data_IF_014411604677
#
_entry.id   IF_014411604677
#
_cell.length_a   1.000
_cell.length_b   1.000
_cell.length_c   1.000
_cell.angle_alpha   90.00
_cell.angle_beta   90.00
_cell.angle_gamma   90.00
#
_symmetry.space_group_name_H-M   'P 1'
#
loop_
_entity.id
_entity.type
_entity.pdbx_description
1 polymer ?
#
# COMPACT_ATOMS: atom_id res chain seq x y z
N UNK A 1 -37.32 -9.42 8.93
CA UNK A 1 -36.47 -8.25 8.72
C UNK A 1 -35.15 -7.87 9.36
N UNK A 2 -35.60 -7.47 10.74
CA UNK A 2 -34.78 -7.02 11.63
C UNK A 2 -33.42 -7.90 11.97
N UNK A 3 -33.40 -9.16 12.10
CA UNK A 3 -32.93 -10.32 11.99
C UNK A 3 -31.62 -10.67 10.97
N UNK A 4 -31.92 -10.76 9.61
CA UNK A 4 -31.15 -10.60 8.41
C UNK A 4 -30.30 -9.84 8.06
N UNK A 5 -30.56 -8.53 9.35
CA UNK A 5 -29.93 -7.39 8.86
C UNK A 5 -28.36 -7.22 9.89
N UNK A 6 -29.23 -7.76 11.29
CA UNK A 6 -28.04 -8.14 12.32
C UNK A 6 -26.79 -9.18 11.69
N UNK A 7 -27.36 -10.21 11.24
CA UNK A 7 -26.52 -11.23 11.10
C UNK A 7 -25.30 -10.76 9.85
N UNK A 8 -25.82 -9.76 9.18
CA UNK A 8 -25.30 -9.38 7.83
C UNK A 8 -23.71 -8.32 8.53
N UNK A 9 -24.42 -7.50 9.73
CA UNK A 9 -23.86 -6.38 10.06
C UNK A 9 -22.40 -7.16 11.21
N UNK A 10 -23.30 -8.61 11.96
CA UNK A 10 -21.68 -9.20 12.48
C UNK A 10 -21.27 -9.71 11.70
N UNK A 11 -21.23 -10.17 10.44
CA UNK A 11 -20.81 -11.09 8.99
C UNK A 11 -19.47 -9.88 9.07
N UNK A 12 -20.20 -8.71 8.70
CA UNK A 12 -19.28 -7.47 8.13
C UNK A 12 -18.20 -7.25 9.41
N UNK A 13 -18.89 -7.24 10.37
CA UNK A 13 -17.45 -6.58 11.45
C UNK A 13 -16.57 -7.85 11.86
N UNK A 14 -16.60 -9.10 11.50
CA UNK A 14 -15.85 -10.43 12.03
C UNK A 14 -14.51 -10.25 10.54
N UNK A 15 -15.38 -10.28 9.21
CA UNK A 15 -14.39 -9.58 7.97
C UNK A 15 -13.55 -8.58 8.47
N UNK A 16 -13.92 -7.62 8.87
CA UNK A 16 -13.14 -6.40 9.03
C UNK A 16 -12.10 -6.40 10.34
N UNK A 17 -12.14 -7.64 11.33
CA UNK A 17 -11.77 -7.98 12.15
C UNK A 17 -10.66 -9.13 11.79
N UNK A 18 -10.99 -9.67 10.78
CA UNK A 18 -9.98 -10.31 10.44
C UNK A 18 -9.40 -9.97 9.07
N UNK A 19 -9.44 -9.42 8.63
CA UNK A 19 -8.64 -8.23 7.91
C UNK A 19 -7.45 -7.36 8.31
N UNK A 20 -7.85 -7.02 9.56
CA UNK A 20 -7.00 -5.94 10.59
C UNK A 20 -6.01 -7.14 11.11
N UNK A 21 -6.34 -8.44 11.66
CA UNK A 21 -5.21 -9.07 11.82
C UNK A 21 -4.45 -9.27 10.63
N UNK A 22 -4.69 -9.39 9.80
CA UNK A 22 -4.01 -10.25 8.94
C UNK A 22 -3.14 -9.08 8.33
N UNK A 23 -3.59 -8.10 7.74
CA UNK A 23 -2.67 -6.78 7.73
C UNK A 23 -1.87 -6.70 8.75
N UNK A 24 -1.76 -6.50 10.23
CA UNK A 24 -0.94 -6.79 11.54
C UNK A 24 -0.19 -7.60 11.11
N UNK A 25 -0.33 -8.70 11.06
CA UNK A 25 0.60 -9.86 11.37
C UNK A 25 1.83 -9.79 9.81
N UNK A 26 0.71 -9.63 8.30
CA UNK A 26 1.93 -9.30 7.56
C UNK A 26 3.01 -8.45 7.32
N UNK A 27 2.41 -6.26 8.34
CA UNK A 27 3.02 -5.65 8.35
C UNK A 27 4.29 -5.95 9.52
N UNK A 28 3.89 -6.93 10.11
CA UNK A 28 5.01 -6.89 11.13
C UNK A 28 6.12 -7.79 10.87
N UNK A 29 5.82 -9.16 10.07
CA UNK A 29 6.72 -9.71 8.80
C UNK A 29 7.41 -9.00 8.31
N UNK A 30 7.09 -8.04 7.49
CA UNK A 30 7.65 -7.25 6.50
C UNK A 30 8.36 -6.34 7.02
N UNK A 31 8.56 -6.03 8.54
CA UNK A 31 9.20 -5.16 9.16
C UNK A 31 10.13 -5.48 10.12
N UNK A 32 9.71 -6.89 10.43
CA UNK A 32 10.82 -7.71 11.43
C UNK A 32 12.38 -7.55 10.87
N UNK A 33 13.07 -7.67 12.00
CA UNK A 33 14.42 -7.80 11.61
C UNK A 33 14.74 -9.16 12.21
N UNK A 34 13.85 -10.12 12.89
CA UNK A 34 13.93 -11.15 12.41
C UNK A 34 13.78 -12.28 11.14
N UNK A 35 12.63 -11.57 10.38
CA UNK A 35 12.67 -12.37 9.33
C UNK A 35 13.76 -12.44 8.42
N UNK A 36 13.93 -13.68 7.61
CA UNK A 36 14.77 -13.48 6.40
C UNK A 36 14.24 -13.07 5.30
N UNK A 37 15.55 -12.72 4.17
CA UNK A 37 14.71 -11.98 3.26
C UNK A 37 13.55 -12.36 1.92
N UNK A 38 13.92 -14.07 1.97
CA UNK A 38 12.70 -14.61 1.57
C UNK A 38 11.63 -14.28 2.08
N UNK A 39 11.45 -14.26 3.44
CA UNK A 39 10.16 -14.07 4.05
C UNK A 39 9.24 -12.80 4.13
N UNK A 40 10.39 -11.94 3.94
CA UNK A 40 10.05 -10.44 3.68
C UNK A 40 9.51 -10.62 2.46
N UNK A 41 9.84 -10.90 1.41
CA UNK A 41 9.48 -10.89 -0.04
C UNK A 41 8.16 -11.43 -0.38
N UNK A 42 7.78 -12.88 0.44
CA UNK A 42 7.17 -13.16 0.32
C UNK A 42 5.74 -12.83 1.34
N UNK A 43 5.72 -11.79 2.67
CA UNK A 43 4.85 -10.78 2.57
C UNK A 43 4.85 -9.62 2.34
N UNK A 44 5.48 -9.29 1.24
CA UNK A 44 5.09 -8.16 0.58
C UNK A 44 4.31 -8.64 -0.50
N UNK A 45 4.58 -9.77 -0.95
CA UNK A 45 3.81 -10.42 -2.15
C UNK A 45 2.08 -10.83 -1.62
N UNK A 46 2.36 -11.37 -0.61
CA UNK A 46 1.02 -11.65 0.17
C UNK A 46 0.45 -10.63 0.36
N UNK A 47 0.79 -9.42 1.11
CA UNK A 47 0.33 -8.39 1.43
C UNK A 47 -0.39 -7.64 -0.30
N UNK A 48 0.07 -7.67 -0.77
CA UNK A 48 -0.31 -7.24 -2.85
C UNK A 48 -1.53 -7.54 -3.30
N UNK A 49 -1.61 -9.26 -2.58
CA UNK A 49 -2.37 -10.69 -3.55
C UNK A 49 -3.76 -9.96 -2.53
N UNK A 50 -3.34 -10.05 -1.30
CA UNK A 50 -4.65 -9.03 -0.73
C UNK A 50 -5.22 -7.85 -0.93
N UNK A 51 -4.55 -7.10 -1.24
CA UNK A 51 -5.12 -5.77 -1.88
C UNK A 51 -5.99 -6.20 -3.36
N UNK A 52 -5.35 -6.57 -4.03
CA UNK A 52 -5.68 -6.67 -5.67
C UNK A 52 -7.16 -6.79 -5.88
N UNK A 53 -7.90 -7.83 -4.48
CA UNK A 53 -8.99 -8.54 -5.16
C UNK A 53 -10.08 -7.71 -3.68
N UNK A 54 -9.33 -6.85 -3.00
CA UNK A 54 -10.24 -6.36 -1.53
C UNK A 54 -10.75 -5.23 -1.27
N UNK A 55 -11.76 -4.66 -1.63
CA UNK A 55 -11.74 -2.85 -1.44
C UNK A 55 -11.54 -2.16 -0.17
N UNK A 56 -12.47 -3.24 0.90
CA UNK A 56 -12.33 -3.33 2.13
C UNK A 56 -10.68 -3.26 2.89
N UNK A 57 -9.97 -4.18 2.22
CA UNK A 57 -8.33 -4.21 2.66
C UNK A 57 -8.10 -2.85 2.16
N UNK A 58 -8.41 -1.94 0.98
CA UNK A 58 -7.38 -1.11 0.42
C UNK A 58 -7.83 -0.25 1.38
N UNK A 59 -9.21 0.24 1.82
CA UNK A 59 -9.62 1.03 2.86
C UNK A 59 -9.05 0.93 4.10
N UNK A 60 -8.66 -0.01 4.41
CA UNK A 60 -7.92 -0.73 5.97
C UNK A 60 -6.54 -0.25 6.31
N UNK A 61 -6.15 -0.53 4.71
CA UNK A 61 -4.31 -0.20 4.60
C UNK A 61 -4.36 1.42 4.76
N UNK A 62 -5.49 2.26 4.11
CA UNK A 62 -5.35 3.73 4.25
C UNK A 62 -5.60 4.31 5.40
N UNK A 63 -6.50 3.92 6.08
CA UNK A 63 -6.35 3.55 7.24
C UNK A 63 -5.42 3.84 8.28
N UNK A 64 -4.82 3.21 8.37
CA UNK A 64 -3.24 2.65 8.94
C UNK A 64 -2.01 3.24 8.46
N UNK A 65 -1.75 4.85 9.53
CA UNK A 65 -0.54 5.41 8.31
C UNK A 65 0.49 4.75 8.76
N UNK A 66 1.13 3.56 9.26
CA UNK A 66 2.16 3.06 9.71
C UNK A 66 1.97 2.19 8.29
N UNK A 67 0.75 2.18 7.31
CA UNK A 67 1.47 0.79 6.42
C UNK A 67 2.17 1.38 4.99
N UNK A 68 1.89 2.18 4.82
CA UNK A 68 2.79 3.03 3.80
C UNK A 68 4.31 2.97 3.96
N UNK A 69 4.52 3.64 5.50
CA UNK A 69 5.77 3.69 6.03
C UNK A 69 6.10 2.17 6.34
N UNK A 70 5.66 1.30 6.49
CA UNK A 70 6.45 0.08 6.75
C UNK A 70 6.91 -0.95 5.56
N UNK A 71 5.65 -0.14 4.40
CA UNK A 71 5.80 -0.47 2.60
C UNK A 71 7.14 -0.12 2.26
N UNK A 72 7.76 1.52 2.63
CA UNK A 72 8.32 2.15 2.10
C UNK A 72 9.85 1.39 2.92
N UNK A 73 9.79 1.18 4.24
CA UNK A 73 11.08 0.87 4.83
C UNK A 73 11.79 -0.79 3.93
N UNK A 74 10.77 -1.64 3.31
CA UNK A 74 10.89 -2.82 2.62
C UNK A 74 11.80 -2.50 1.36
N UNK A 75 12.30 -1.46 0.66
CA UNK A 75 12.53 -0.85 0.15
C UNK A 75 14.14 -0.36 0.22
N UNK A 76 14.11 -0.26 1.52
CA UNK A 76 15.37 0.12 2.26
C UNK A 76 16.70 -0.85 2.73
N UNK A 77 15.78 -2.11 2.90
CA UNK A 77 16.72 -3.48 3.11
C UNK A 77 17.33 -3.55 2.19
N UNK A 78 19.07 -4.11 2.65
CA UNK A 78 19.42 -4.27 1.58
C UNK A 78 19.21 -6.08 1.22
N UNK A 79 19.43 -5.99 0.08
CA UNK A 79 18.76 -7.08 -0.76
C UNK A 79 17.46 -7.43 -0.93
N UNK A 80 16.68 -6.81 -0.55
CA UNK A 80 15.28 -5.99 -1.21
C UNK A 80 15.08 -5.12 -2.12
N UNK A 81 16.35 -3.86 -1.66
CA UNK A 81 15.89 -2.56 -2.68
C UNK A 81 16.33 -3.29 -4.15
N UNK A 82 17.13 -3.99 -4.36
CA UNK A 82 17.30 -4.86 -5.57
C UNK A 82 16.91 -5.47 -6.42
N UNK A 83 15.76 -6.38 -5.91
CA UNK A 83 15.02 -6.80 -6.08
C UNK A 83 13.46 -6.76 -6.93
N UNK A 84 13.63 -6.82 -8.40
CA UNK A 84 12.89 -6.21 -9.21
C UNK A 84 10.88 -6.69 -8.75
N UNK A 85 11.39 -8.07 -8.35
CA UNK A 85 9.68 -8.05 -7.92
C UNK A 85 9.41 -7.93 -6.68
N UNK A 86 10.45 -7.40 -5.79
CA UNK A 86 9.52 -6.89 -4.50
C UNK A 86 9.67 -5.13 -5.18
N UNK A 87 10.10 -4.84 -5.81
CA UNK A 87 9.57 -3.59 -6.72
C UNK A 87 8.66 -3.26 -6.57
N UNK A 88 8.26 -4.08 -7.81
CA UNK A 88 6.96 -4.33 -8.70
C UNK A 88 6.17 -5.07 -8.02
N UNK A 89 6.04 -5.90 -6.94
CA UNK A 89 4.64 -5.74 -5.58
C UNK A 89 4.76 -4.65 -4.89
N UNK A 90 5.50 -3.89 -4.60
CA UNK A 90 5.45 -2.72 -3.94
C UNK A 90 4.74 -1.82 -4.95
N UNK A 91 5.34 -1.29 -5.90
CA UNK A 91 4.65 -0.26 -6.61
C UNK A 91 3.16 -0.77 -6.93
N UNK A 92 2.71 -1.95 -7.38
CA UNK A 92 1.50 -2.43 -7.55
C UNK A 92 0.49 -2.12 -6.35
N UNK A 93 1.07 -2.67 -5.01
CA UNK A 93 0.29 -2.46 -3.97
C UNK A 93 -0.14 -1.02 -3.77
N UNK A 94 1.01 -0.19 -3.78
CA UNK A 94 0.90 1.49 -3.78
C UNK A 94 -0.15 2.22 -4.65
N UNK A 95 0.28 1.54 -5.75
CA UNK A 95 -1.00 2.16 -7.05
C UNK A 95 -2.37 1.73 -6.95
N UNK A 96 -2.78 0.21 -6.70
CA UNK A 96 -3.84 -0.19 -5.75
C UNK A 96 -4.85 0.51 -4.67
N UNK A 97 -3.67 0.82 -3.63
CA UNK A 97 -3.97 2.22 -2.54
C UNK A 97 -4.65 3.34 -3.53
N UNK A 98 -3.95 3.44 -4.66
CA UNK A 98 -4.81 5.11 -5.04
C UNK A 98 -5.78 4.95 -5.99
N UNK A 99 -6.52 3.35 -6.17
CA UNK A 99 -7.58 3.24 -6.95
C UNK A 99 -8.85 4.17 -6.19
N UNK A 100 -8.35 4.28 -4.57
CA UNK A 100 -9.54 5.12 -3.87
C UNK A 100 -8.82 6.46 -3.59
N UNK A 101 -9.58 7.22 -4.04
CA UNK A 101 -9.42 9.18 -3.44
C UNK A 101 -9.36 9.15 -2.05
N UNK A 102 -9.64 8.70 -1.19
CA UNK A 102 -9.16 8.81 0.36
C UNK A 102 -8.32 8.80 0.58
N UNK A 103 -7.03 7.51 -0.09
CA UNK A 103 -6.10 7.71 0.01
C UNK A 103 -4.89 8.26 -0.94
N UNK A 104 -5.38 9.04 -1.76
CA UNK A 104 -4.14 9.56 -2.63
C UNK A 104 -3.77 10.70 -1.85
N UNK A 105 -4.03 11.12 -0.75
CA UNK A 105 -3.78 12.12 0.06
C UNK A 105 -2.44 10.92 0.84
N UNK A 106 -3.04 10.38 1.08
CA UNK A 106 -1.61 9.41 2.91
C UNK A 106 -0.53 9.16 1.76
N UNK A 107 -0.88 8.36 0.46
CA UNK A 107 0.93 8.21 -0.49
C UNK A 107 1.23 9.91 -1.02
N UNK A 108 0.70 10.53 -1.17
CA UNK A 108 1.28 11.85 -1.59
C UNK A 108 1.92 12.96 -0.64
N UNK A 109 1.43 12.91 0.44
CA UNK A 109 2.08 13.70 2.07
C UNK A 109 3.27 12.79 2.67
N UNK A 110 3.32 11.44 2.28
CA UNK A 110 4.11 10.93 2.45
C UNK A 110 5.27 11.13 1.97
N UNK A 111 7.02 11.95 2.74
CA UNK A 111 7.91 11.76 1.66
C UNK A 111 8.52 10.46 1.35
N UNK A 112 8.97 9.57 2.00
CA UNK A 112 9.20 8.21 2.01
C UNK A 112 8.84 7.75 0.82
N UNK A 113 7.79 7.11 0.94
CA UNK A 113 6.68 7.08 -0.08
C UNK A 113 6.65 7.55 -1.80
N UNK A 114 6.94 8.81 -1.57
CA UNK A 114 7.37 9.34 -2.63
C UNK A 114 8.61 9.48 -3.60
N UNK A 115 9.98 9.37 -2.68
CA UNK A 115 11.14 9.11 -3.33
C UNK A 115 11.61 7.37 -3.15
N UNK A 116 10.67 6.89 -3.03
CA UNK A 116 10.67 5.46 -3.40
C UNK A 116 9.75 5.49 -4.61
N UNK A 117 8.81 5.87 -5.11
CA UNK A 117 8.30 6.33 -6.16
C UNK A 117 9.14 6.42 -7.25
N UNK A 118 9.96 7.63 -6.93
CA UNK A 118 10.48 8.29 -7.81
C UNK A 118 11.92 7.41 -8.17
N UNK A 119 12.67 6.65 -7.23
CA UNK A 119 13.46 5.58 -7.76
C UNK A 119 13.20 4.19 -8.68
N UNK A 120 11.81 3.77 -7.93
CA UNK A 120 11.12 2.83 -8.85
C UNK A 120 10.87 3.30 -10.59
N UNK A 121 10.65 5.03 -10.55
CA UNK A 121 10.61 5.38 -12.10
C UNK A 121 11.55 5.45 -12.94
N UNK A 122 13.23 5.25 -11.70
CA UNK A 122 14.10 5.57 -12.41
C UNK A 122 14.71 4.16 -12.89
N UNK A 123 14.64 2.91 -11.55
CA UNK A 123 15.15 1.63 -11.68
C UNK A 123 14.19 0.97 -11.82
N UNK A 124 12.89 1.13 -12.23
CA UNK A 124 12.26 -0.86 -12.11
C UNK A 124 11.83 -0.85 -13.65
N UNK A 125 11.39 -1.33 -13.70
CA UNK A 125 10.96 -2.49 -14.94
C UNK A 125 9.51 -1.77 -15.98
N UNK A 126 9.25 -1.86 -16.66
CA UNK A 126 8.13 -1.20 -17.83
C UNK A 126 7.33 -1.19 -17.07
N UNK A 127 6.16 -1.95 -16.07
CA UNK A 127 5.04 -1.88 -15.54
C UNK A 127 5.53 -1.03 -14.39
N UNK A 128 6.38 -1.35 -13.69
CA UNK A 128 7.08 -0.82 -11.95
C UNK A 128 6.98 1.04 -12.60
N UNK A 129 7.75 0.77 -13.53
CA UNK A 129 8.19 2.61 -13.85
C UNK A 129 6.42 3.15 -14.77
N UNK A 130 5.81 2.49 -15.51
CA UNK A 130 4.91 3.17 -15.56
C UNK A 130 3.39 3.54 -14.63
N UNK A 131 3.21 2.28 -13.54
CA UNK A 131 2.81 2.45 -12.32
C UNK A 131 3.40 3.79 -11.43
N UNK A 132 4.85 3.82 -11.44
CA UNK A 132 5.12 4.82 -10.58
C UNK A 132 5.19 6.45 -11.34
N UNK A 133 5.10 5.85 -12.41
CA UNK A 133 4.63 7.59 -13.24
C UNK A 133 2.99 8.02 -13.11
N UNK A 134 1.99 6.88 -13.50
CA UNK A 134 0.75 7.25 -12.88
C UNK A 134 0.61 7.82 -11.77
N UNK A 135 1.06 7.40 -10.32
CA UNK A 135 0.88 7.46 -8.83
C UNK A 135 1.67 8.83 -8.82
N UNK A 136 2.57 9.26 -9.35
CA UNK A 136 3.51 10.66 -9.10
C UNK A 136 2.46 11.86 -9.74
N UNK A 137 1.70 11.41 -10.83
CA UNK A 137 1.09 12.26 -11.63
C UNK A 137 -0.38 12.28 -10.68
N UNK A 138 -1.36 11.48 -10.30
CA UNK A 138 -2.27 11.77 -9.53
C UNK A 138 -2.07 12.10 -8.05
N UNK A 139 -0.70 11.93 -7.41
CA UNK A 139 -0.33 12.77 -5.76
C UNK A 139 -0.21 14.19 -6.34
N UNK A 140 0.66 14.42 -8.02
CA UNK A 140 1.06 15.97 -7.59
C UNK A 140 -0.37 16.85 -8.04
N UNK A 141 -1.33 15.92 -9.23
CA UNK A 141 -2.33 16.90 -9.65
C UNK A 141 -2.90 17.05 -8.27
N UNK A 142 -2.90 16.94 -7.08
CA UNK A 142 -3.49 16.51 -5.63
C UNK A 142 -2.87 18.04 -5.40
N UNK A 143 -1.32 18.13 -5.33
CA UNK A 143 -0.98 19.11 -4.19
C UNK A 143 -0.99 20.97 -4.94
N UNK A 144 -1.26 20.29 -6.99
CA UNK A 144 -1.12 21.69 -7.00
C UNK A 144 -3.22 21.57 -7.22
N UNK A 145 -4.26 21.09 -7.40
CA UNK A 145 -5.61 21.65 -6.96
C UNK A 145 -5.80 22.28 -5.14
N UNK A 146 -5.03 21.89 -4.23
CA UNK A 146 -4.91 22.22 -3.17
C UNK A 146 -4.64 24.30 -3.33
N UNK A 147 -3.12 23.66 -3.52
CA UNK A 147 -2.50 24.98 -3.93
C UNK A 147 -3.38 26.17 -4.43
N UNK A 148 -4.37 26.08 -5.63
CA UNK A 148 -5.23 26.82 -6.04
C UNK A 148 -6.52 27.05 -5.13
N UNK A 149 -6.75 26.39 -4.56
CA UNK A 149 -7.72 26.90 -3.60
C UNK A 149 -7.26 27.64 -2.03
N UNK A 150 -6.30 27.74 -1.96
CA UNK A 150 -5.40 28.86 -0.63
C UNK A 150 -5.12 30.29 -1.22
N UNK A 151 -5.13 30.47 -2.76
CA UNK A 151 -4.81 31.30 -3.61
C UNK A 151 -6.48 32.16 -3.63
#
# INVERSE_FOLDING_TARGET
MMSHSLHKIMSNKVDTRNERNALRKILDKVSSSSSSIPEQKQAVRELRLLNKQNESFCALVGENPNAISHLGSVLSVPGLNCDLQVQEDTVTMMFNLLIHESNKKIVGDNVEAVALLIEALNSGNMETRSNSATILFNVSTLKAKLSLLVS
#
